data_IF_315798682442
#
_entry.id   IF_315798682442
#
_cell.length_a   1.000
_cell.length_b   1.000
_cell.length_c   1.000
_cell.angle_alpha   90.00
_cell.angle_beta   90.00
_cell.angle_gamma   90.00
#
_symmetry.space_group_name_H-M   'P 1'
#
loop_
_entity.id
_entity.type
_entity.pdbx_description
1 polymer ?
#
# COMPACT_ATOMS: atom_id res chain seq x y z
N UNK A 1 -9.63 5.51 16.15
CA UNK A 1 -10.00 6.61 15.75
C UNK A 1 -10.96 6.50 15.35
N UNK A 2 -12.44 5.80 15.80
CA UNK A 2 -13.64 5.15 14.99
C UNK A 2 -14.13 6.27 14.25
N UNK A 3 -14.15 7.51 14.04
CA UNK A 3 -14.57 8.63 13.25
C UNK A 3 -13.95 9.26 12.90
N UNK A 4 -12.60 9.02 12.26
CA UNK A 4 -11.66 9.64 11.73
C UNK A 4 -11.76 9.09 10.11
N UNK A 5 -12.32 10.08 9.10
CA UNK A 5 -12.92 9.93 7.54
C UNK A 5 -11.66 10.14 6.47
N UNK A 6 -11.68 11.68 6.65
CA UNK A 6 -10.70 12.16 5.91
C UNK A 6 -8.96 12.64 7.08
N UNK A 7 -8.00 12.40 6.07
CA UNK A 7 -6.21 12.74 6.63
C UNK A 7 -5.88 13.34 5.31
N UNK A 8 -5.75 14.88 6.09
CA UNK A 8 -4.91 15.94 4.77
C UNK A 8 -3.77 16.49 5.15
N UNK A 9 -2.70 16.58 5.24
CA UNK A 9 -1.80 17.48 5.30
C UNK A 9 -1.66 18.61 4.33
N UNK A 10 -2.76 20.11 4.51
CA UNK A 10 -2.03 20.86 3.74
C UNK A 10 -1.48 21.99 5.01
N UNK A 11 0.14 22.07 4.28
CA UNK A 11 0.45 23.11 5.28
C UNK A 11 -0.16 24.87 4.11
N UNK A 12 -0.50 25.83 5.42
CA UNK A 12 -1.13 26.90 4.82
C UNK A 12 0.55 27.79 4.13
N UNK A 13 0.04 27.84 2.65
CA UNK A 13 0.82 28.78 2.49
C UNK A 13 -0.31 29.11 1.04
N UNK A 14 -0.18 30.52 1.22
CA UNK A 14 -1.05 31.17 0.00
C UNK A 14 -0.28 31.11 -1.42
N UNK A 15 -1.09 30.90 -2.30
CA UNK A 15 -0.58 31.87 -3.55
C UNK A 15 0.55 30.81 -4.57
N UNK A 16 -0.32 30.28 -5.96
CA UNK A 16 -0.08 29.49 -7.41
C UNK A 16 0.87 28.55 -7.59
N UNK A 17 0.58 27.50 -8.38
CA UNK A 17 1.36 26.82 -9.28
C UNK A 17 1.58 25.66 -8.72
N UNK A 18 1.23 24.26 -9.14
CA UNK A 18 1.51 23.40 -9.60
C UNK A 18 2.51 22.52 -8.71
N UNK A 19 1.91 21.52 -7.70
CA UNK A 19 2.60 20.13 -7.47
C UNK A 19 3.77 19.89 -6.96
N UNK A 20 3.61 20.88 -5.53
CA UNK A 20 4.72 20.78 -4.96
C UNK A 20 4.23 19.80 -4.08
N UNK A 21 4.63 19.28 -3.55
CA UNK A 21 4.71 18.18 -2.79
C UNK A 21 5.36 18.24 -1.54
N UNK A 22 4.48 19.37 -0.38
CA UNK A 22 5.18 19.84 0.66
C UNK A 22 5.05 18.16 1.42
N UNK A 23 6.59 18.32 1.77
CA UNK A 23 7.14 17.32 2.96
C UNK A 23 6.83 17.47 3.76
N UNK A 24 5.40 17.14 3.93
CA UNK A 24 4.94 17.25 5.20
C UNK A 24 5.26 15.89 6.26
N UNK A 25 5.66 15.95 7.28
CA UNK A 25 6.47 15.07 8.02
C UNK A 25 7.79 14.52 7.39
N UNK A 26 8.56 15.09 6.85
CA UNK A 26 9.89 14.63 6.48
C UNK A 26 10.93 13.82 6.84
N UNK A 27 10.37 13.00 8.19
CA UNK A 27 11.54 12.40 8.97
C UNK A 27 10.07 11.08 9.62
N UNK A 28 8.93 11.01 9.04
CA UNK A 28 7.89 9.86 9.28
C UNK A 28 8.47 8.68 8.45
N UNK A 29 9.21 7.83 8.85
CA UNK A 29 9.15 6.76 8.74
C UNK A 29 8.85 5.40 8.51
N UNK A 30 7.65 5.26 9.51
CA UNK A 30 7.04 4.55 9.70
C UNK A 30 5.45 4.96 10.28
N UNK A 31 4.31 4.41 9.90
CA UNK A 31 3.04 4.75 9.90
C UNK A 31 1.88 3.71 9.92
N UNK A 32 1.59 3.59 10.96
CA UNK A 32 0.59 2.56 11.23
C UNK A 32 -1.08 3.46 11.69
N UNK A 33 -1.85 2.68 10.97
CA UNK A 33 -3.45 2.99 11.04
C UNK A 33 -4.04 2.07 11.45
N UNK A 34 -4.50 2.06 12.50
CA UNK A 34 -4.98 1.15 13.15
C UNK A 34 -6.38 1.42 13.82
N UNK A 35 -7.67 0.47 13.76
CA UNK A 35 -8.41 0.74 13.92
C UNK A 35 -9.61 2.25 13.66
N UNK A 36 -9.29 2.68 11.92
CA UNK A 36 -9.17 3.56 11.28
C UNK A 36 -10.54 3.32 10.76
N UNK A 37 -11.98 2.75 11.24
CA UNK A 37 -12.93 2.27 10.11
C UNK A 37 -13.45 3.33 9.18
N UNK A 38 -13.32 3.94 9.29
CA UNK A 38 -13.99 5.21 8.44
C UNK A 38 -12.82 5.97 7.45
N UNK A 39 -11.56 5.59 7.31
CA UNK A 39 -10.93 6.68 7.20
C UNK A 39 -10.49 6.19 5.39
N UNK A 40 -10.64 6.90 4.62
CA UNK A 40 -10.88 6.74 2.86
C UNK A 40 -9.86 6.31 2.49
N UNK A 41 -8.57 7.53 2.60
CA UNK A 41 -7.15 8.01 2.06
C UNK A 41 -6.30 7.91 2.74
N UNK A 42 -4.80 8.18 2.55
CA UNK A 42 -3.78 7.95 3.27
C UNK A 42 -3.57 9.92 2.37
N UNK A 43 -2.95 10.52 2.95
CA UNK A 43 -2.52 12.30 2.50
C UNK A 43 -1.28 12.09 1.49
N UNK A 44 -2.01 12.24 0.15
CA UNK A 44 -0.54 12.05 -0.91
C UNK A 44 1.21 12.61 -0.36
N UNK A 45 1.21 13.71 0.75
CA UNK A 45 2.38 14.32 1.41
C UNK A 45 2.98 12.89 2.19
N UNK A 46 2.92 11.88 1.99
CA UNK A 46 3.45 10.58 3.27
C UNK A 46 4.64 10.42 2.33
N UNK A 47 5.08 10.75 1.08
CA UNK A 47 6.00 9.94 -0.11
C UNK A 47 6.95 9.52 0.57
N UNK A 48 7.72 10.23 2.05
CA UNK A 48 8.61 9.89 2.12
C UNK A 48 8.82 8.10 2.72
N UNK A 49 7.17 8.12 3.39
CA UNK A 49 7.32 6.85 4.46
C UNK A 49 8.06 5.60 3.65
N UNK A 50 8.31 4.79 4.65
CA UNK A 50 9.54 3.50 4.24
C UNK A 50 8.11 2.15 4.93
N UNK A 51 7.74 1.96 5.91
CA UNK A 51 6.49 1.21 6.35
C UNK A 51 5.36 1.94 6.92
N UNK A 52 4.19 0.85 5.79
CA UNK A 52 3.27 1.25 6.12
C UNK A 52 1.92 -0.42 6.86
N UNK A 53 1.21 -0.27 7.99
CA UNK A 53 1.01 -1.44 8.83
C UNK A 53 -0.85 -0.65 8.92
N UNK A 54 -1.39 -1.48 8.00
CA UNK A 54 -3.08 -1.01 7.98
C UNK A 54 -3.56 -2.03 8.97
N UNK A 55 -4.34 -1.78 9.96
CA UNK A 55 -5.24 -2.76 10.41
C UNK A 55 -6.71 -1.94 10.85
N UNK A 56 -7.50 -2.95 10.38
CA UNK A 56 -8.84 -2.37 10.64
C UNK A 56 -9.05 -1.11 10.06
N UNK A 57 -9.10 -0.76 9.49
CA UNK A 57 -9.28 0.58 8.60
C UNK A 57 -10.26 0.70 7.57
N UNK A 58 -11.29 0.17 6.98
CA UNK A 58 -12.32 -0.95 6.64
C UNK A 58 -12.85 -0.01 5.44
N UNK A 59 -12.43 1.30 5.82
CA UNK A 59 -12.82 2.31 4.48
C UNK A 59 -11.70 2.74 3.67
N UNK A 60 -10.79 1.92 3.58
CA UNK A 60 -9.61 2.58 3.09
C UNK A 60 -9.24 1.10 2.13
N UNK A 61 -9.58 1.52 0.77
CA UNK A 61 -10.28 0.63 -0.61
C UNK A 61 -8.50 1.08 -1.55
N UNK A 62 -7.58 1.76 -1.52
CA UNK A 62 -6.37 2.07 -2.26
C UNK A 62 -5.67 2.74 -1.63
N UNK A 63 -4.46 1.56 -1.96
CA UNK A 63 -3.01 2.03 -1.84
C UNK A 63 -2.12 1.84 -2.76
N UNK A 64 -1.92 3.25 -3.33
CA UNK A 64 -1.11 3.32 -4.23
C UNK A 64 -0.31 4.52 -4.34
N UNK A 65 1.05 4.44 -5.79
CA UNK A 65 2.05 5.73 -5.82
C UNK A 65 2.35 6.23 -4.57
N UNK A 66 3.09 4.94 -3.65
CA UNK A 66 4.30 5.20 -2.24
C UNK A 66 5.67 4.78 -2.91
N UNK A 67 6.40 5.01 -3.46
CA UNK A 67 7.27 5.31 -3.88
C UNK A 67 8.60 4.98 -2.94
N UNK A 68 8.95 5.01 -1.99
CA UNK A 68 9.82 4.46 -1.05
C UNK A 68 9.01 3.63 0.18
N UNK A 69 7.82 3.13 0.20
CA UNK A 69 7.30 2.30 0.87
C UNK A 69 8.43 0.80 0.90
N UNK A 70 8.90 0.04 1.85
CA UNK A 70 9.57 -0.61 2.01
C UNK A 70 9.17 -2.16 2.44
N UNK A 71 8.43 -1.80 3.23
CA UNK A 71 7.20 -2.85 3.80
C UNK A 71 5.95 -2.94 4.19
N UNK A 72 4.91 -3.19 3.44
CA UNK A 72 3.49 -3.14 3.52
C UNK A 72 3.05 -4.15 4.53
N UNK A 73 2.00 -3.88 5.73
CA UNK A 73 0.91 -4.93 6.27
C UNK A 73 0.20 -4.55 6.23
N UNK A 74 -1.23 -5.77 5.42
CA UNK A 74 -2.59 -5.24 5.96
C UNK A 74 -3.27 -6.48 6.35
N UNK A 75 -3.73 -6.00 7.81
CA UNK A 75 -4.47 -6.88 8.71
C UNK A 75 -5.85 -6.55 8.67
N UNK A 76 -6.90 -7.67 8.58
CA UNK A 76 -7.84 -7.23 8.48
C UNK A 76 -8.90 -6.17 8.00
N UNK A 77 -8.30 -5.76 6.70
CA UNK A 77 -8.97 -4.92 5.72
C UNK A 77 -9.93 -5.17 4.93
N UNK A 78 -11.47 -5.37 5.33
CA UNK A 78 -12.71 -6.03 4.43
C UNK A 78 -12.50 -5.20 3.14
N UNK A 79 -12.19 -3.82 3.14
CA UNK A 79 -12.65 -2.94 1.53
C UNK A 79 -11.53 -2.87 0.91
N UNK A 80 -10.37 -3.12 1.50
CA UNK A 80 -9.53 -2.68 0.64
C UNK A 80 -9.17 -3.97 -0.58
N UNK A 81 -9.46 -3.09 -2.05
CA UNK A 81 -9.36 -3.27 -3.08
C UNK A 81 -8.50 -3.47 -4.27
N UNK A 82 -7.02 -2.56 -4.11
CA UNK A 82 -6.03 -2.12 -4.75
C UNK A 82 -4.78 -1.83 -3.75
N UNK A 83 -3.76 -2.48 -4.39
CA UNK A 83 -2.36 -1.98 -3.56
C UNK A 83 -1.58 -2.08 -5.29
N UNK A 84 -0.87 -1.09 -5.63
CA UNK A 84 -0.36 -0.69 -6.85
C UNK A 84 0.90 0.30 -6.72
N UNK A 85 1.63 0.00 -7.74
CA UNK A 85 2.50 1.48 -8.05
C UNK A 85 3.24 1.49 -6.40
N UNK A 86 4.05 0.54 -5.93
CA UNK A 86 5.21 0.12 -5.02
C UNK A 86 6.23 -0.05 -5.18
N UNK A 87 7.17 0.57 -6.39
CA UNK A 87 8.33 0.17 -6.85
C UNK A 87 9.46 -0.22 -6.02
N UNK A 88 9.44 0.52 -4.78
CA UNK A 88 10.38 0.18 -3.68
C UNK A 88 9.93 -0.84 -2.75
N UNK A 89 8.75 -1.39 -2.71
CA UNK A 89 8.12 -2.24 -1.47
C UNK A 89 9.05 -3.85 -1.95
N UNK A 90 9.55 -4.12 -0.59
CA UNK A 90 10.48 -5.64 -0.63
C UNK A 90 9.61 -6.60 0.37
N UNK A 91 8.75 -6.45 1.37
CA UNK A 91 8.16 -7.18 1.55
C UNK A 91 6.40 -6.88 1.82
N UNK A 92 5.43 -7.31 1.51
CA UNK A 92 4.19 -7.27 1.36
C UNK A 92 3.83 -8.88 2.48
N UNK A 93 2.87 -8.12 3.57
CA UNK A 93 2.32 -9.39 4.55
C UNK A 93 0.16 -8.97 4.75
N UNK A 94 0.06 -9.87 3.67
CA UNK A 94 -1.91 -9.89 3.56
C UNK A 94 -2.16 -10.60 4.69
N UNK A 95 -3.36 -10.22 5.40
CA UNK A 95 -3.77 -11.26 6.63
C UNK A 95 -5.32 -10.80 6.17
N UNK A 96 -6.68 -11.73 6.55
CA UNK A 96 -7.72 -11.33 6.39
C UNK A 96 -8.20 -10.57 5.36
N UNK A 97 -8.04 -10.11 4.37
CA UNK A 97 -8.22 -9.24 3.35
C UNK A 97 -8.70 -9.39 2.28
N UNK A 98 -10.11 -9.97 2.36
CA UNK A 98 -11.20 -11.00 1.44
C UNK A 98 -11.29 -10.01 0.05
N UNK A 99 -11.18 -8.55 -0.16
CA UNK A 99 -12.25 -7.81 -1.15
C UNK A 99 -10.40 -7.55 -2.49
N UNK A 100 -9.33 -7.58 -2.02
CA UNK A 100 -8.57 -7.49 -2.59
C UNK A 100 -8.46 -8.05 -3.88
N UNK A 101 -8.17 -7.30 -4.42
CA UNK A 101 -8.83 -7.66 -6.29
C UNK A 101 -7.33 -7.65 -7.48
N UNK A 102 -6.54 -6.37 -6.37
CA UNK A 102 -5.52 -5.79 -7.83
C UNK A 102 -4.34 -5.63 -6.88
N UNK A 103 -2.92 -5.97 -7.44
CA UNK A 103 -1.91 -6.25 -6.43
C UNK A 103 -0.66 -6.46 -7.47
N UNK A 104 -0.09 -5.32 -7.96
CA UNK A 104 0.20 -5.08 -9.53
C UNK A 104 1.50 -3.80 -9.12
N UNK A 105 1.97 -3.77 -10.01
CA UNK A 105 3.74 -3.11 -10.03
C UNK A 105 4.34 -2.93 -9.07
N UNK A 106 5.11 -4.41 -8.73
CA UNK A 106 5.44 -4.49 -7.50
C UNK A 106 6.42 -4.85 -7.40
N UNK A 107 7.82 -4.29 -8.51
CA UNK A 107 9.01 -4.80 -9.17
C UNK A 107 9.77 -5.10 -8.16
N UNK A 108 10.00 -4.49 -7.30
CA UNK A 108 11.45 -4.73 -6.18
C UNK A 108 10.62 -6.26 -4.85
N UNK A 109 8.94 -6.96 -5.32
CA UNK A 109 9.00 -7.43 -4.07
C UNK A 109 9.95 -8.78 -4.28
N UNK A 110 10.55 -8.79 -3.12
CA UNK A 110 11.51 -10.25 -2.50
C UNK A 110 10.51 -11.35 -1.24
N UNK A 111 9.50 -10.67 -0.59
CA UNK A 111 8.97 -11.96 0.36
C UNK A 111 7.78 -10.97 0.10
N UNK A 112 6.67 -12.49 0.01
CA UNK A 112 5.08 -11.94 0.18
C UNK A 112 4.36 -13.20 1.38
N UNK A 113 3.72 -12.48 2.26
CA UNK A 113 3.22 -13.52 3.05
C UNK A 113 1.67 -13.06 3.34
N UNK A 114 1.07 -14.41 2.85
CA UNK A 114 -0.44 -14.74 2.85
C UNK A 114 -1.27 -15.20 3.59
N UNK A 115 -1.92 -15.07 4.39
CA UNK A 115 -2.87 -15.67 5.56
C UNK A 115 -4.00 -14.97 5.11
N UNK A 116 -5.02 -15.97 4.57
CA UNK A 116 -6.22 -15.83 4.79
C UNK A 116 -7.43 -17.51 5.60
N UNK A 117 -7.95 -17.26 6.94
CA UNK A 117 -8.44 -18.48 7.15
C UNK A 117 -9.52 -18.94 6.78
N UNK A 118 -9.94 -17.69 5.83
CA UNK A 118 -11.25 -17.93 5.33
C UNK A 118 -11.16 -18.64 3.62
N UNK A 119 -10.25 -18.64 3.02
CA UNK A 119 -9.42 -18.89 1.67
C UNK A 119 -9.91 -20.28 1.07
N UNK A 120 -10.81 -20.29 0.49
CA UNK A 120 -11.02 -21.64 -0.15
C UNK A 120 -10.42 -21.87 -1.64
N UNK A 121 -9.77 -20.66 -1.99
CA UNK A 121 -9.10 -20.68 -3.34
C UNK A 121 -7.64 -19.76 -3.32
N UNK A 122 -6.53 -20.00 -4.44
CA UNK A 122 -5.64 -19.12 -4.10
C UNK A 122 -6.21 -17.93 -5.03
N UNK A 123 -6.06 -16.51 -5.08
CA UNK A 123 -6.82 -15.09 -5.44
C UNK A 123 -6.20 -15.12 -6.83
N UNK A 124 -6.93 -14.66 -7.88
CA UNK A 124 -6.49 -14.33 -8.88
C UNK A 124 -5.27 -13.63 -9.05
N UNK A 125 -5.40 -12.59 -7.89
CA UNK A 125 -3.91 -11.08 -8.21
C UNK A 125 -2.94 -11.65 -7.73
N UNK A 126 -2.95 -12.86 -7.17
CA UNK A 126 -1.83 -13.74 -6.85
C UNK A 126 -1.10 -14.18 -8.32
N UNK A 127 -1.88 -15.47 -8.50
CA UNK A 127 -1.36 -15.52 -10.31
C UNK A 127 -0.75 -14.39 -11.37
N UNK A 128 -1.32 -13.48 -11.62
CA UNK A 128 -0.95 -12.18 -12.19
C UNK A 128 0.30 -11.73 -11.50
N UNK A 129 0.55 -11.34 -10.36
CA UNK A 129 1.83 -10.91 -9.36
C UNK A 129 2.92 -12.01 -9.42
N UNK A 130 2.65 -13.09 -9.37
CA UNK A 130 3.80 -14.07 -9.67
C UNK A 130 4.44 -14.11 -11.47
N UNK A 131 3.12 -13.96 -12.32
CA UNK A 131 3.57 -13.76 -13.58
C UNK A 131 4.75 -12.21 -13.85
N UNK A 132 4.03 -11.60 -13.17
CA UNK A 132 4.75 -10.30 -13.73
C UNK A 132 6.72 -10.31 -12.58
N UNK A 133 6.72 -11.18 -11.39
CA UNK A 133 7.59 -11.39 -11.04
C UNK A 133 8.74 -12.19 -11.88
N UNK A 134 8.23 -13.43 -12.45
CA UNK A 134 8.76 -14.42 -13.50
C UNK A 134 9.48 -13.31 -14.55
N UNK A 135 8.87 -12.98 -14.94
CA UNK A 135 9.17 -11.74 -16.37
C UNK A 135 10.26 -10.86 -16.29
N UNK A 136 10.29 -10.57 -14.87
CA UNK A 136 11.05 -9.38 -14.37
C UNK A 136 12.75 -10.39 -13.97
N UNK A 137 12.61 -11.45 -13.04
CA UNK A 137 13.77 -12.34 -13.29
C UNK A 137 14.49 -12.59 -14.22
N UNK A 138 13.38 -13.62 -15.84
CA UNK A 138 13.69 -13.75 -16.74
C UNK A 138 14.64 -13.06 -17.90
N UNK A 139 14.44 -11.21 -17.44
CA UNK A 139 15.10 -10.57 -17.78
C UNK A 139 16.43 -9.60 -17.07
N UNK A 140 16.70 -10.25 -16.53
CA UNK A 140 18.30 -10.26 -16.14
C UNK A 140 19.19 -11.79 -16.47
N UNK A 141 18.84 -12.57 -17.28
CA UNK A 141 19.45 -13.77 -17.48
C UNK A 141 20.07 -13.20 -19.14
N UNK A 142 20.84 -12.09 -19.70
CA UNK A 142 21.41 -12.13 -20.66
C UNK A 142 22.55 -13.06 -20.70
N UNK A 143 22.50 -14.04 -21.76
CA UNK A 143 23.91 -14.96 -21.89
C UNK A 143 24.41 -13.88 -22.66
#
# INVERSE_FOLDING_TARGET
>A
MPNWEEWSLVGSETGNSSSCSLRVMPRLEELRVIDCPKLRALPKGLQQLRILKVELAHSLSVIEDFPFITELRINTNNNMERVSNLPGLKKLTIWDTPALKCVDSLVALQYLELQDYSMESLPEWLLRLVQQCTHLHDKTLNL
#
